data_IF_791316133188
#
_entry.id   IF_791316133188
#
_cell.length_a   1.000
_cell.length_b   1.000
_cell.length_c   1.000
_cell.angle_alpha   90.00
_cell.angle_beta   90.00
_cell.angle_gamma   90.00
#
_symmetry.space_group_name_H-M   'P 1'
#
loop_
_entity.id
_entity.type
_entity.pdbx_description
1 polymer ?
#
# COMPACT_ATOMS: atom_id res chain seq x y z
N UNK A 1 -26.01 -9.62 -8.91
CA UNK A 1 -25.25 -10.14 -8.78
C UNK A 1 -24.53 -9.65 -6.93
N UNK A 2 -24.79 -10.73 -6.27
CA UNK A 2 -24.10 -10.41 -5.03
C UNK A 2 -23.18 -9.95 -4.88
N UNK A 3 -22.36 -8.79 -4.14
CA UNK A 3 -21.48 -7.96 -3.66
C UNK A 3 -20.53 -8.91 -3.17
N UNK A 4 -20.79 -9.43 -2.36
CA UNK A 4 -19.93 -10.95 -1.52
C UNK A 4 -19.26 -11.58 -2.60
N UNK A 5 -19.82 -11.84 -4.27
CA UNK A 5 -19.48 -12.76 -5.38
C UNK A 5 -18.22 -11.64 -5.73
N UNK A 6 -18.67 -10.56 -5.80
CA UNK A 6 -17.02 -9.83 -6.72
C UNK A 6 -15.94 -9.51 -5.50
N UNK A 7 -16.45 -9.50 -3.78
CA UNK A 7 -15.40 -9.40 -3.16
C UNK A 7 -14.37 -10.71 -3.33
N UNK A 8 -15.12 -11.72 -3.31
CA UNK A 8 -14.71 -13.22 -3.57
C UNK A 8 -13.48 -13.20 -4.67
N UNK A 9 -14.12 -12.31 -6.26
CA UNK A 9 -13.55 -12.74 -7.00
C UNK A 9 -12.50 -11.40 -7.28
N UNK A 10 -12.35 -10.34 -6.45
CA UNK A 10 -11.52 -9.52 -5.85
C UNK A 10 -10.44 -9.96 -5.24
N UNK A 11 -10.59 -10.63 -4.12
CA UNK A 11 -9.92 -11.39 -3.43
C UNK A 11 -8.61 -12.21 -4.41
N UNK A 12 -9.58 -13.54 -5.20
CA UNK A 12 -8.56 -13.98 -6.40
C UNK A 12 -7.90 -13.92 -7.00
N UNK A 13 -7.98 -12.19 -7.73
CA UNK A 13 -7.36 -11.77 -8.94
C UNK A 13 -6.75 -10.85 -7.63
N UNK A 14 -6.39 -10.54 -7.24
CA UNK A 14 -5.72 -9.73 -6.54
C UNK A 14 -4.27 -10.10 -6.45
N UNK A 15 -4.09 -11.55 -6.32
CA UNK A 15 -2.56 -11.89 -6.10
C UNK A 15 -2.13 -12.09 -7.72
N UNK A 16 -2.80 -12.52 -8.71
CA UNK A 16 -2.73 -11.84 -9.95
C UNK A 16 -1.95 -10.52 -10.49
N UNK A 17 -3.42 -10.09 -10.34
CA UNK A 17 -2.85 -8.13 -10.58
C UNK A 17 -1.52 -7.87 -10.43
N UNK A 18 -1.21 -7.97 -8.84
CA UNK A 18 -0.10 -7.64 -8.03
C UNK A 18 1.06 -8.26 -8.82
N UNK A 19 0.71 -9.50 -8.76
CA UNK A 19 2.09 -10.28 -9.05
C UNK A 19 2.86 -10.06 -10.38
N UNK A 20 1.89 -9.50 -11.17
CA UNK A 20 2.11 -9.12 -12.67
C UNK A 20 2.24 -7.53 -13.01
N UNK A 21 1.87 -6.80 -11.70
CA UNK A 21 2.28 -5.41 -12.16
C UNK A 21 3.77 -5.53 -11.06
N UNK A 22 4.10 -6.20 -9.68
CA UNK A 22 5.07 -5.87 -9.02
C UNK A 22 6.04 -6.52 -10.49
N UNK A 23 5.99 -7.93 -11.44
CA UNK A 23 7.01 -8.22 -12.42
C UNK A 23 7.13 -7.05 -13.55
N UNK A 24 6.16 -6.03 -13.79
CA UNK A 24 6.44 -4.90 -14.67
C UNK A 24 7.32 -3.97 -13.74
N UNK A 25 7.00 -3.67 -12.87
CA UNK A 25 8.24 -2.92 -11.65
C UNK A 25 9.54 -3.16 -12.37
N UNK A 26 9.61 -4.87 -11.46
CA UNK A 26 10.94 -4.95 -11.61
C UNK A 26 11.73 -4.90 -13.67
N UNK A 27 10.73 -5.43 -14.32
CA UNK A 27 11.72 -4.65 -15.78
C UNK A 27 11.61 -3.00 -16.09
N UNK A 28 10.68 -2.20 -15.58
CA UNK A 28 10.47 -1.08 -16.11
C UNK A 28 11.99 -0.56 -15.39
N UNK A 29 12.05 -1.05 -14.13
CA UNK A 29 13.48 -0.16 -12.85
C UNK A 29 14.84 -0.85 -13.41
N UNK A 30 14.60 -1.75 -14.23
CA UNK A 30 15.63 -2.32 -14.75
C UNK A 30 16.13 -1.64 -16.27
N UNK A 31 14.93 -1.47 -17.07
CA UNK A 31 15.38 -0.81 -18.16
C UNK A 31 15.95 0.91 -17.95
N UNK A 32 15.50 1.56 -16.92
CA UNK A 32 15.39 2.09 -16.23
C UNK A 32 17.45 2.77 -15.79
N UNK A 33 17.45 2.02 -15.60
CA UNK A 33 18.98 1.48 -14.98
C UNK A 33 19.83 0.96 -16.14
N UNK A 34 19.56 0.74 -17.12
CA UNK A 34 20.16 0.62 -18.66
C UNK A 34 20.55 -1.11 -18.94
N UNK A 35 19.72 -2.25 -17.45
CA UNK A 35 20.18 -3.45 -17.51
C UNK A 35 18.74 -4.22 -18.01
N UNK A 36 19.51 -5.41 -18.59
CA UNK A 36 18.06 -6.30 -18.75
C UNK A 36 17.07 -6.88 -16.97
N UNK A 37 16.09 -6.71 -17.27
CA UNK A 37 15.27 -6.75 -15.93
C UNK A 37 15.20 -8.75 -16.30
N UNK A 38 14.39 -8.99 -15.21
CA UNK A 38 13.65 -10.64 -14.96
C UNK A 38 12.40 -10.48 -15.47
N UNK A 39 11.60 -12.16 -16.20
CA UNK A 39 10.73 -12.24 -16.81
C UNK A 39 9.55 -11.52 -16.16
N UNK A 40 8.72 -11.38 -16.38
CA UNK A 40 7.14 -10.43 -16.02
C UNK A 40 6.66 -11.43 -14.49
N UNK A 41 7.42 -12.57 -14.93
CA UNK A 41 6.32 -13.76 -14.03
C UNK A 41 7.29 -14.22 -12.82
N UNK A 42 8.61 -13.47 -12.39
CA UNK A 42 9.18 -13.53 -11.51
C UNK A 42 8.62 -13.40 -10.06
N UNK A 43 7.48 -12.65 -9.86
CA UNK A 43 7.30 -12.82 -8.46
C UNK A 43 6.20 -13.69 -8.34
N UNK A 44 6.02 -14.52 -9.18
CA UNK A 44 5.49 -15.63 -8.83
C UNK A 44 6.30 -16.89 -8.72
N UNK A 45 7.13 -16.83 -9.25
CA UNK A 45 8.29 -18.00 -9.09
C UNK A 45 9.32 -17.84 -7.63
N UNK A 46 9.37 -16.52 -6.93
CA UNK A 46 9.85 -16.09 -5.34
C UNK A 46 8.84 -16.45 -4.41
N UNK A 47 7.58 -16.34 -4.78
CA UNK A 47 6.72 -16.85 -3.76
C UNK A 47 6.46 -18.08 -3.44
N UNK A 48 6.79 -19.04 -5.02
CA UNK A 48 6.64 -20.31 -5.10
C UNK A 48 7.80 -20.79 -4.59
N UNK A 49 8.58 -20.56 -4.48
CA UNK A 49 10.21 -20.92 -4.35
C UNK A 49 9.92 -20.56 -2.93
N UNK A 50 9.60 -19.82 -1.76
CA UNK A 50 9.36 -19.42 -0.84
C UNK A 50 8.54 -20.47 0.28
N UNK A 51 7.47 -20.67 -0.36
CA UNK A 51 6.62 -22.01 -0.05
C UNK A 51 7.51 -23.45 0.22
N UNK A 52 8.70 -23.55 -0.86
CA UNK A 52 9.02 -25.06 -0.93
C UNK A 52 10.20 -24.72 0.29
N UNK A 53 10.59 -23.46 0.75
CA UNK A 53 11.84 -23.29 1.50
C UNK A 53 11.42 -24.00 3.38
N UNK A 54 12.01 -24.15 4.09
CA UNK A 54 12.00 -24.43 5.54
C UNK A 54 11.55 -23.35 6.40
N UNK A 55 10.61 -23.53 6.94
CA UNK A 55 10.04 -22.46 7.78
C UNK A 55 11.05 -22.44 8.99
N UNK A 56 11.97 -21.46 9.00
CA UNK A 56 12.80 -21.09 10.16
C UNK A 56 11.83 -20.34 11.15
N UNK A 57 11.01 -20.37 11.77
CA UNK A 57 9.65 -20.22 12.48
C UNK A 57 10.81 -19.84 14.00
N UNK A 58 10.74 -18.54 14.45
CA UNK A 58 11.16 -18.84 15.93
C UNK A 58 10.53 -18.81 17.03
N UNK A 59 9.10 -17.97 16.75
CA UNK A 59 8.22 -18.73 17.83
C UNK A 59 6.54 -18.43 17.10
N UNK A 60 6.01 -19.44 17.72
CA UNK A 60 4.56 -19.69 17.09
C UNK A 60 3.36 -18.58 16.96
N UNK A 61 3.52 -17.74 17.83
CA UNK A 61 2.89 -16.33 18.30
C UNK A 61 3.39 -15.44 16.99
N UNK A 62 4.61 -15.60 16.08
CA UNK A 62 4.83 -14.94 15.07
C UNK A 62 4.67 -15.24 13.79
N UNK A 63 3.83 -16.77 13.62
CA UNK A 63 3.81 -17.14 12.55
C UNK A 63 1.79 -17.12 12.88
N UNK A 64 1.20 -16.92 13.86
CA UNK A 64 -0.35 -16.57 14.35
C UNK A 64 -0.54 -15.45 13.94
N UNK A 65 0.43 -13.98 14.19
CA UNK A 65 0.06 -12.77 13.84
C UNK A 65 0.29 -12.12 12.35
N UNK A 66 1.36 -12.90 11.63
CA UNK A 66 1.15 -12.98 10.28
C UNK A 66 0.58 -13.23 9.16
N UNK A 67 -0.19 -14.13 9.96
CA UNK A 67 -1.73 -14.87 8.94
C UNK A 67 -2.79 -13.69 9.56
N UNK A 68 -2.98 -13.40 11.71
CA UNK A 68 -4.01 -11.87 11.45
C UNK A 68 -3.50 -11.24 10.42
N UNK A 69 -2.19 -10.71 10.30
CA UNK A 69 -2.21 -9.82 9.25
C UNK A 69 -2.63 -9.98 7.89
N UNK A 70 -2.37 -11.22 7.40
CA UNK A 70 -2.79 -11.72 5.83
C UNK A 70 -4.49 -11.31 6.19
N UNK A 71 -5.18 -11.89 7.10
CA UNK A 71 -6.73 -11.92 7.04
C UNK A 71 -7.28 -10.70 6.75
N UNK A 72 -6.61 -9.75 7.87
CA UNK A 72 -6.71 -8.28 7.66
C UNK A 72 -6.74 -7.67 6.69
N UNK A 73 -5.72 -7.85 5.91
CA UNK A 73 -5.56 -6.82 4.73
C UNK A 73 -6.36 -7.38 3.43
N UNK A 74 -6.43 -9.19 3.54
CA UNK A 74 -7.41 -9.86 2.17
C UNK A 74 -8.74 -9.21 2.96
N UNK A 75 -9.05 -9.29 4.05
CA UNK A 75 -10.73 -9.04 4.04
C UNK A 75 -11.18 -7.44 3.84
N UNK A 76 -9.86 -6.22 3.82
CA UNK A 76 -9.98 -5.32 3.49
C UNK A 76 -10.20 -4.75 1.93
N UNK A 77 -9.03 -5.61 1.42
CA UNK A 77 -9.30 -5.48 -0.46
C UNK A 77 -10.70 -6.77 -0.49
N UNK A 78 -10.86 -7.57 0.14
CA UNK A 78 -12.46 -7.95 -0.18
C UNK A 78 -13.66 -7.07 -0.20
N UNK A 79 -13.63 -6.39 0.95
CA UNK A 79 -14.64 -5.33 1.51
C UNK A 79 -14.66 -4.42 0.37
N UNK A 80 -13.60 -3.59 -0.15
CA UNK A 80 -13.49 -2.72 -1.25
C UNK A 80 -14.32 -3.36 -2.56
N UNK A 81 -13.93 -4.53 -2.74
CA UNK A 81 -14.34 -4.74 -4.39
C UNK A 81 -15.90 -5.31 -3.88
N UNK A 82 -16.08 -5.67 -2.71
CA UNK A 82 -17.74 -5.90 -2.50
C UNK A 82 -18.31 -4.54 -2.65
N UNK A 83 -17.82 -3.44 -2.58
CA UNK A 83 -18.62 -2.05 -2.45
C UNK A 83 -19.04 -1.59 -1.35
N UNK A 84 -18.39 -2.60 -0.14
CA UNK A 84 -18.84 -1.86 1.49
C UNK A 84 -18.35 -0.57 1.63
N UNK A 85 -18.32 -0.18 3.11
CA UNK A 85 -17.84 1.07 3.59
C UNK A 85 -16.34 1.22 3.21
N UNK A 86 -15.90 2.53 2.42
CA UNK A 86 -14.11 2.54 2.53
C UNK A 86 -13.60 2.79 3.82
N UNK A 87 -14.20 3.22 4.87
CA UNK A 87 -13.69 3.50 6.00
C UNK A 87 -13.06 2.18 6.68
N UNK A 88 -14.24 1.37 6.66
CA UNK A 88 -13.90 -0.12 6.80
C UNK A 88 -12.92 -0.65 6.74
N UNK A 89 -12.64 -0.33 4.89
CA UNK A 89 -11.41 -1.07 4.56
C UNK A 89 -10.35 -0.53 4.85
N UNK A 90 -10.04 1.01 5.18
CA UNK A 90 -9.23 1.49 5.37
C UNK A 90 -8.41 0.87 6.78
N UNK A 91 -9.61 0.87 7.67
CA UNK A 91 -9.47 0.33 9.27
C UNK A 91 -9.19 -1.09 9.16
N UNK A 92 -9.69 -1.64 8.24
CA UNK A 92 -9.31 -3.36 8.08
C UNK A 92 -7.62 -3.20 7.71
N UNK A 93 -7.22 -2.54 6.83
CA UNK A 93 -5.78 -2.83 6.05
C UNK A 93 -4.85 -1.91 7.56
N UNK A 94 -5.19 -0.93 7.95
CA UNK A 94 -4.64 -0.48 9.45
C UNK A 94 -4.57 -1.63 10.34
N UNK A 95 -5.18 -2.40 10.86
CA UNK A 95 -5.18 -3.50 11.93
C UNK A 95 -4.22 -4.27 10.94
N UNK A 96 -4.84 -5.21 10.17
CA UNK A 96 -3.57 -6.16 9.59
C UNK A 96 -2.29 -5.27 9.54
N UNK A 97 -2.00 -4.28 9.09
CA UNK A 97 -0.37 -3.55 9.04
C UNK A 97 0.53 -3.68 10.70
N UNK A 98 -0.60 -3.41 11.94
CA UNK A 98 -0.31 -3.46 13.20
C UNK A 98 -0.03 -4.92 13.49
N UNK A 99 -0.82 -5.59 12.86
CA UNK A 99 -0.30 -6.96 13.14
C UNK A 99 1.19 -7.74 12.48
N UNK A 100 1.38 -6.89 11.46
CA UNK A 100 2.36 -7.41 10.83
C UNK A 100 3.80 -6.60 11.49
N UNK A 101 3.61 -5.68 12.18
CA UNK A 101 4.72 -4.93 12.82
C UNK A 101 4.37 -5.29 14.51
N UNK A 102 3.55 -6.07 14.76
CA UNK A 102 3.10 -7.08 16.22
C UNK A 102 4.14 -8.32 16.23
N UNK A 103 4.21 -8.92 14.78
CA UNK A 103 5.08 -9.87 14.50
C UNK A 103 6.48 -9.62 14.20
N UNK A 104 6.97 -8.51 13.53
CA UNK A 104 8.29 -8.06 13.70
C UNK A 104 8.63 -8.47 15.12
N UNK A 105 7.61 -7.59 16.07
CA UNK A 105 8.45 -7.49 17.54
C UNK A 105 8.08 -8.36 18.43
N UNK A 106 7.43 -9.60 17.76
CA UNK A 106 7.54 -11.00 18.57
C UNK A 106 8.56 -11.95 18.10
N UNK A 107 9.74 -11.09 17.27
CA UNK A 107 11.21 -11.23 17.40
C UNK A 107 12.23 -11.22 18.21
N UNK A 108 12.80 -12.25 18.82
CA UNK A 108 14.09 -11.80 19.47
C UNK A 108 15.21 -11.13 19.27
N UNK A 109 15.23 -10.40 17.90
CA UNK A 109 16.58 -9.73 17.37
C UNK A 109 16.25 -8.32 17.40
N UNK A 110 17.63 -7.32 17.67
CA UNK A 110 17.17 -6.02 18.13
C UNK A 110 16.91 -5.52 16.41
N UNK A 111 17.57 -5.86 15.90
CA UNK A 111 17.25 -5.27 14.63
C UNK A 111 16.24 -6.04 13.81
N UNK A 112 15.54 -6.47 13.98
CA UNK A 112 13.77 -6.65 13.38
C UNK A 112 13.05 -5.72 14.35
N UNK A 113 13.27 -5.71 15.47
CA UNK A 113 12.50 -4.71 17.09
C UNK A 113 12.78 -3.00 15.87
N UNK A 114 13.70 -2.54 15.63
CA UNK A 114 14.51 -1.47 14.81
C UNK A 114 13.96 -0.85 13.31
N UNK A 115 13.49 -2.33 12.80
CA UNK A 115 12.80 -2.38 11.45
C UNK A 115 11.34 -2.06 12.18
N UNK A 116 10.74 -2.55 12.67
CA UNK A 116 9.80 -2.47 13.22
C UNK A 116 9.02 -0.86 14.09
N UNK A 117 9.87 -0.56 14.48
CA UNK A 117 10.31 1.37 14.83
C UNK A 117 9.75 2.04 13.95
N UNK A 118 10.46 1.36 12.76
CA UNK A 118 10.18 2.72 11.52
C UNK A 118 9.34 2.33 10.49
N UNK A 119 9.31 1.15 10.47
CA UNK A 119 7.60 0.87 10.31
C UNK A 119 6.17 1.39 10.86
N UNK A 120 6.58 1.66 11.91
CA UNK A 120 5.50 2.43 13.05
C UNK A 120 5.19 3.96 12.73
N UNK A 121 6.82 4.64 12.47
CA UNK A 121 6.92 6.19 12.10
C UNK A 121 6.47 6.01 10.44
N UNK A 122 6.61 5.27 9.49
CA UNK A 122 5.98 5.55 8.43
C UNK A 122 4.31 5.31 8.30
N UNK A 123 3.94 4.25 8.89
CA UNK A 123 2.25 4.22 9.07
C UNK A 123 2.07 5.48 9.84
N UNK A 124 2.53 6.30 10.87
CA UNK A 124 1.86 7.62 11.33
C UNK A 124 2.07 8.20 10.90
N UNK A 125 2.96 8.69 9.50
CA UNK A 125 3.00 9.56 8.87
C UNK A 125 1.93 9.57 7.80
N UNK A 126 1.92 7.99 7.35
CA UNK A 126 0.93 8.10 6.12
C UNK A 126 -0.52 7.57 6.68
N UNK A 127 -1.06 6.92 7.14
CA UNK A 127 -2.59 7.08 7.90
C UNK A 127 -3.40 8.19 7.78
N UNK A 128 -2.79 9.12 8.43
CA UNK A 128 -3.36 10.74 8.62
C UNK A 128 -4.00 11.10 7.48
N UNK A 129 -2.95 10.52 6.15
CA UNK A 129 -2.98 11.32 4.64
C UNK A 129 -4.29 10.47 4.01
N UNK A 130 -4.23 9.04 3.92
CA UNK A 130 -5.37 8.17 3.99
C UNK A 130 -6.77 8.43 3.85
N UNK A 131 -6.80 8.50 5.64
CA UNK A 131 -7.86 8.89 6.23
C UNK A 131 -8.78 10.39 5.69
N UNK A 132 -7.67 11.13 5.22
CA UNK A 132 -8.25 12.54 4.91
C UNK A 132 -9.10 12.46 3.31
N UNK A 133 -7.91 11.29 2.99
CA UNK A 133 -8.47 11.29 1.62
C UNK A 133 -9.97 10.69 1.27
N UNK A 134 -10.62 9.31 2.48
CA UNK A 134 -11.69 8.91 2.89
C UNK A 134 -12.71 9.90 3.12
N UNK A 135 -12.15 10.78 4.05
CA UNK A 135 -12.95 11.77 4.49
C UNK A 135 -13.33 13.11 3.02
N UNK A 136 -12.05 13.07 2.43
CA UNK A 136 -12.67 14.05 1.21
C UNK A 136 -13.60 13.25 0.30
N UNK A 137 -13.38 12.13 -0.26
CA UNK A 137 -14.14 11.25 -0.93
C UNK A 137 -15.61 11.28 -0.25
N UNK A 138 -16.21 11.56 0.88
CA UNK A 138 -17.17 11.62 1.56
C UNK A 138 -17.74 12.84 1.34
N UNK A 139 -16.69 14.23 1.65
CA UNK A 139 -17.24 15.37 1.53
C UNK A 139 -18.14 15.80 0.15
N UNK A 140 -17.18 14.87 -1.07
CA UNK A 140 -17.60 15.36 -2.33
C UNK A 140 -18.86 14.14 -3.06
N UNK A 141 -18.98 13.25 -2.29
CA UNK A 141 -19.90 12.46 -2.85
C UNK A 141 -20.91 12.06 -2.00
N UNK A 142 -20.96 12.27 -0.40
CA UNK A 142 -22.06 12.80 0.65
C UNK A 142 -21.67 10.86 0.88
N UNK A 143 -21.51 9.88 0.67
CA UNK A 143 -21.22 8.54 0.86
C UNK A 143 -19.67 8.06 1.58
N UNK A 144 -19.89 7.19 2.03
CA UNK A 144 -18.58 6.11 2.28
C UNK A 144 -18.91 4.39 1.45
N UNK A 145 -20.23 4.75 1.48
CA UNK A 145 -20.59 3.41 0.44
C UNK A 145 -19.27 3.10 -0.93
N UNK A 146 -18.75 2.31 -1.14
CA UNK A 146 -17.77 2.35 -2.47
C UNK A 146 -18.93 2.11 -3.57
N UNK A 147 -19.65 1.37 -3.67
CA UNK A 147 -20.12 0.90 -4.81
C UNK A 147 -21.12 2.44 -5.18
N UNK A 148 -21.50 2.99 -4.33
CA UNK A 148 -22.17 4.27 -4.13
C UNK A 148 -21.40 5.67 -4.71
N UNK A 149 -19.87 5.58 -4.42
CA UNK A 149 -19.12 6.24 -4.70
C UNK A 149 -18.62 6.12 -6.51
N UNK A 150 -18.73 4.98 -6.88
CA UNK A 150 -18.05 3.87 -8.03
C UNK A 150 -19.13 4.57 -8.94
N UNK A 151 -20.59 4.56 -8.74
CA UNK A 151 -21.32 4.86 -9.80
C UNK A 151 -22.10 6.80 -9.28
N UNK A 152 -21.35 7.11 -9.12
CA UNK A 152 -21.34 8.50 -8.94
C UNK A 152 -21.24 9.23 -10.22
N UNK A 153 -21.64 10.52 -10.87
CA UNK A 153 -21.81 10.89 -12.03
C UNK A 153 -20.60 12.20 -11.92
N UNK A 154 -19.92 12.59 -10.80
CA UNK A 154 -18.98 13.40 -10.63
C UNK A 154 -17.58 12.60 -10.13
N UNK A 155 -16.40 12.90 -11.11
CA UNK A 155 -15.57 12.44 -10.05
C UNK A 155 -14.99 13.35 -9.22
N UNK A 156 -14.42 12.55 -7.79
CA UNK A 156 -14.26 12.95 -6.61
C UNK A 156 -12.91 14.08 -7.07
N UNK A 157 -11.88 13.93 -7.76
CA UNK A 157 -10.48 14.77 -8.34
C UNK A 157 -10.96 15.68 -8.51
N UNK A 158 -12.16 16.46 -9.01
CA UNK A 158 -12.48 17.64 -9.52
C UNK A 158 -12.68 18.53 -8.27
N UNK A 159 -13.25 18.20 -7.04
CA UNK A 159 -13.08 18.32 -5.83
C UNK A 159 -12.07 18.40 -5.07
N UNK A 160 -11.06 17.52 -5.08
CA UNK A 160 -10.03 16.77 -4.34
C UNK A 160 -8.50 16.80 -5.38
N UNK A 161 -8.57 17.53 -5.77
CA UNK A 161 -7.06 17.90 -6.49
C UNK A 161 -5.69 18.21 -5.52
N UNK A 162 -6.10 18.58 -4.39
CA UNK A 162 -4.84 18.78 -3.24
C UNK A 162 -4.64 17.47 -2.43
N UNK A 163 -6.27 16.36 -2.20
CA UNK A 163 -5.97 15.16 -1.85
C UNK A 163 -5.20 14.05 -2.20
N UNK A 164 -5.98 14.59 -3.58
CA UNK A 164 -5.16 13.47 -4.51
C UNK A 164 -3.83 13.43 -4.51
N UNK A 165 -3.13 14.78 -4.82
CA UNK A 165 -1.52 15.00 -4.85
C UNK A 165 -0.93 14.80 -3.18
N UNK A 166 -1.40 15.09 -2.53
CA UNK A 166 -0.67 14.55 -0.96
C UNK A 166 -1.02 12.78 -0.88
N UNK A 167 -2.26 12.47 -1.40
CA UNK A 167 -2.32 10.53 -1.45
C UNK A 167 -1.03 10.31 -2.11
N UNK A 168 -1.08 11.00 -3.68
CA UNK A 168 0.44 10.19 -4.47
C UNK A 168 1.23 10.41 -3.71
N UNK A 169 1.70 11.43 -2.70
CA UNK A 169 3.14 11.62 -1.89
C UNK A 169 3.57 10.67 -0.77
N UNK A 170 2.35 10.11 -0.37
CA UNK A 170 2.05 9.15 0.94
C UNK A 170 2.29 7.80 0.13
N UNK A 171 1.84 7.57 -1.10
CA UNK A 171 1.93 5.61 -1.59
C UNK A 171 3.39 6.00 -1.25
N UNK A 172 4.02 6.47 -1.94
CA UNK A 172 6.12 6.43 -1.91
C UNK A 172 6.07 5.91 -0.46
N UNK A 173 5.55 6.57 0.62
CA UNK A 173 5.66 5.83 1.61
C UNK A 173 5.15 4.15 2.08
N UNK A 174 3.85 4.67 1.57
CA UNK A 174 3.36 2.93 1.62
C UNK A 174 3.72 2.02 0.93
N UNK A 175 3.96 2.17 0.36
CA UNK A 175 4.69 0.96 -0.83
C UNK A 175 6.54 0.85 -0.67
N UNK A 176 7.01 1.64 0.52
CA UNK A 176 8.31 1.05 1.16
C UNK A 176 9.18 1.82 -0.67
N UNK A 177 8.56 2.47 -1.66
CA UNK A 177 9.62 3.06 -2.41
C UNK A 177 10.96 4.32 -1.79
N UNK A 178 11.71 4.22 -2.88
CA UNK A 178 12.88 5.42 -2.40
C UNK A 178 11.79 6.33 -2.82
N UNK A 179 12.22 8.11 -1.84
CA UNK A 179 13.36 8.13 -1.12
C UNK A 179 13.07 7.65 0.30
N UNK A 180 11.65 7.11 0.43
CA UNK A 180 10.66 6.63 2.42
C UNK A 180 11.30 5.51 2.14
N UNK A 181 11.88 4.75 1.85
CA UNK A 181 12.00 2.73 1.90
C UNK A 181 13.25 2.62 3.25
N UNK A 182 12.66 3.28 4.46
CA UNK A 182 13.23 3.19 5.79
C UNK A 182 12.88 1.85 6.46
N UNK A 183 11.64 1.06 6.46
CA UNK A 183 11.31 -0.16 7.28
C UNK A 183 11.72 -1.13 6.63
N UNK A 184 11.47 -1.37 5.37
CA UNK A 184 11.97 -2.45 4.01
C UNK A 184 12.72 -1.46 3.19
N UNK A 185 13.60 -2.40 2.62
CA UNK A 185 13.72 -2.34 1.64
C UNK A 185 14.26 -3.56 0.40
N UNK A 186 14.11 -3.00 -0.96
CA UNK A 186 14.74 -4.40 -1.85
C UNK A 186 16.07 -4.27 -2.22
N UNK A 187 16.52 -2.43 -1.59
CA UNK A 187 18.64 -2.38 -1.77
C UNK A 187 18.53 -3.16 0.03
N UNK A 188 19.67 -3.64 -0.36
CA UNK A 188 20.50 -3.81 0.73
C UNK A 188 21.35 -2.58 0.88
N UNK A 189 20.74 -2.05 2.21
CA UNK A 189 21.48 -0.92 2.75
C UNK A 189 22.08 -1.38 4.32
N UNK A 190 23.01 -0.79 4.11
CA UNK A 190 24.08 -0.76 5.56
C UNK A 190 23.57 -0.32 7.06
N UNK A 191 22.80 0.23 6.93
CA UNK A 191 21.87 0.77 8.53
C UNK A 191 21.31 -0.55 8.97
N UNK A 192 20.20 -1.39 8.27
CA UNK A 192 18.96 -2.49 9.27
C UNK A 192 19.45 -3.58 7.63
N UNK A 193 19.81 -4.71 8.27
CA UNK A 193 20.15 -5.80 7.12
C UNK A 193 19.35 -6.10 6.08
N UNK A 194 17.58 -5.88 6.88
CA UNK A 194 16.18 -5.98 6.08
C UNK A 194 15.24 -5.81 6.46
N UNK A 195 15.45 -4.59 7.46
CA UNK A 195 14.50 -4.25 8.57
C UNK A 195 13.29 -5.00 9.03
N UNK A 196 11.96 -4.84 8.83
CA UNK A 196 11.43 -5.37 8.97
C UNK A 196 11.30 -7.54 8.84
N UNK A 197 11.47 -7.57 7.63
CA UNK A 197 11.59 -8.88 7.15
C UNK A 197 12.96 -9.73 7.64
N UNK A 198 13.59 -8.99 8.34
CA UNK A 198 14.81 -9.88 8.97
C UNK A 198 14.84 -11.19 9.29
N UNK A 199 14.32 -11.45 9.88
CA UNK A 199 13.67 -12.76 11.02
C UNK A 199 12.55 -13.64 9.63
N UNK A 200 11.79 -12.85 8.70
CA UNK A 200 10.94 -13.67 7.77
C UNK A 200 11.65 -14.64 7.54
N UNK A 201 11.02 -15.85 7.13
CA UNK A 201 11.75 -17.01 6.57
C UNK A 201 10.73 -17.78 6.25
N UNK A 202 11.19 -18.30 4.79
CA UNK A 202 10.72 -19.35 3.65
C UNK A 202 9.24 -19.30 3.73
N UNK A 203 8.20 -19.81 3.85
CA UNK A 203 6.29 -19.64 4.23
C UNK A 203 6.34 -18.37 4.73
N UNK A 204 6.66 -18.14 6.05
CA UNK A 204 6.42 -16.80 6.81
C UNK A 204 6.79 -15.36 5.88
N UNK A 205 7.96 -15.43 4.76
CA UNK A 205 8.33 -14.91 4.17
C UNK A 205 7.61 -15.03 3.08
N UNK A 206 6.70 -15.92 2.05
CA UNK A 206 6.12 -15.78 1.22
C UNK A 206 5.09 -14.67 2.01
N UNK A 207 4.40 -15.02 2.97
CA UNK A 207 2.91 -14.33 3.48
C UNK A 207 3.08 -12.95 3.76
N UNK A 208 4.34 -12.33 3.88
CA UNK A 208 4.51 -11.11 3.90
C UNK A 208 4.75 -10.45 2.50
N UNK A 209 4.99 -11.01 1.66
CA UNK A 209 5.27 -10.87 0.06
C UNK A 209 3.64 -10.76 -0.43
N UNK A 210 2.82 -11.56 0.05
CA UNK A 210 1.52 -11.53 -0.62
C UNK A 210 0.88 -10.17 0.33
N UNK A 211 1.01 -10.22 1.78
CA UNK A 211 0.31 -8.99 1.93
C UNK A 211 0.87 -7.51 1.84
N UNK A 212 1.81 -7.79 1.27
CA UNK A 212 2.70 -6.22 0.17
C UNK A 212 1.33 -6.55 -0.96
N UNK A 213 1.58 -7.55 -1.77
CA UNK A 213 0.69 -7.44 -2.88
C UNK A 213 -1.16 -7.04 -2.87
N UNK A 214 -1.26 -7.44 -1.66
CA UNK A 214 -2.78 -6.94 -1.46
C UNK A 214 -2.90 -5.63 -0.87
N UNK A 215 -1.64 -5.31 -0.27
CA UNK A 215 -1.89 -3.54 0.51
C UNK A 215 -1.40 -2.39 -0.84
N UNK A 216 -0.90 -3.16 -1.56
CA UNK A 216 -0.53 -2.62 -3.46
C UNK A 216 -2.14 -2.45 -3.94
N UNK A 217 -2.71 -3.28 -4.17
CA UNK A 217 -3.65 -3.08 -5.32
C UNK A 217 -4.80 -2.13 -4.36
N UNK A 218 -4.63 -2.80 -2.91
CA UNK A 218 -5.64 -1.71 -2.07
C UNK A 218 -5.62 0.10 -2.07
N UNK A 219 -4.11 0.28 -2.12
CA UNK A 219 -3.61 1.39 -2.84
C UNK A 219 -4.10 1.81 -3.80
N UNK A 220 -3.49 1.56 -4.78
CA UNK A 220 -4.14 1.73 -5.93
C UNK A 220 -5.27 1.74 -6.10
N UNK A 221 -6.28 0.34 -5.96
CA UNK A 221 -7.91 1.00 -5.91
C UNK A 221 -7.70 2.36 -5.13
N UNK A 222 -7.94 2.90 -4.39
CA UNK A 222 -8.34 3.82 -3.37
C UNK A 222 -7.88 5.36 -4.67
N UNK A 223 -6.72 5.13 -5.29
CA UNK A 223 -6.33 6.36 -6.74
C UNK A 223 -7.32 6.19 -7.84
N UNK A 224 -8.00 4.75 -8.16
CA UNK A 224 -9.21 4.79 -8.92
C UNK A 224 -10.34 5.10 -8.47
N UNK A 225 -10.51 5.48 -6.86
CA UNK A 225 -12.08 5.70 -6.81
C UNK A 225 -11.72 7.47 -6.90
N UNK A 226 -10.66 7.87 -7.21
CA UNK A 226 -10.92 9.44 -7.53
C UNK A 226 -11.24 9.90 -9.06
N UNK A 227 -11.75 8.78 -9.71
CA UNK A 227 -11.58 8.74 -11.00
C UNK A 227 -12.87 7.94 -11.48
N UNK A 228 -13.58 7.17 -10.17
CA UNK A 228 -14.35 6.22 -10.87
C UNK A 228 -15.51 6.35 -11.56
N UNK A 229 -16.03 7.45 -11.64
CA UNK A 229 -17.28 7.75 -12.58
C UNK A 229 -16.74 8.04 -14.34
N UNK A 230 -15.52 7.51 -14.19
CA UNK A 230 -15.00 7.28 -15.61
C UNK A 230 -14.01 6.06 -15.42
N UNK A 231 -14.57 4.78 -16.28
CA UNK A 231 -13.24 4.12 -15.51
C UNK A 231 -11.92 3.68 -16.39
N UNK A 232 -12.07 4.01 -17.76
CA UNK A 232 -11.32 4.56 -18.60
C UNK A 232 -10.22 5.17 -18.06
N UNK A 233 -10.88 6.32 -17.61
CA UNK A 233 -10.12 7.46 -16.95
C UNK A 233 -8.94 6.77 -15.83
N UNK A 234 -10.01 6.12 -14.55
CA UNK A 234 -9.45 5.73 -13.66
C UNK A 234 -8.11 5.03 -13.73
N UNK A 235 -8.20 3.69 -14.70
CA UNK A 235 -7.44 3.12 -14.94
C UNK A 235 -6.12 3.31 -15.59
N UNK A 236 -5.79 4.23 -16.33
CA UNK A 236 -5.13 5.34 -17.32
C UNK A 236 -4.24 6.10 -15.93
N UNK A 237 -5.39 6.88 -15.30
CA UNK A 237 -4.76 7.33 -13.89
C UNK A 237 -4.04 6.24 -13.09
N UNK A 238 -4.48 5.26 -12.58
CA UNK A 238 -3.58 4.18 -11.88
C UNK A 238 -2.51 3.78 -12.27
N UNK A 239 -2.40 3.73 -13.93
CA UNK A 239 -0.95 2.95 -14.51
C UNK A 239 -0.54 4.10 -14.51
N UNK A 240 -0.44 5.68 -14.81
CA UNK A 240 0.57 6.47 -14.72
C UNK A 240 0.96 7.03 -12.83
N UNK A 241 0.05 6.92 -12.01
CA UNK A 241 0.77 6.90 -10.46
C UNK A 241 1.65 6.06 -10.55
N UNK A 242 1.49 4.93 -11.09
CA UNK A 242 2.12 3.81 -10.46
C UNK A 242 3.51 3.93 -11.43
N UNK A 243 3.70 4.19 -12.81
CA UNK A 243 4.35 4.39 -13.20
C UNK A 243 5.52 5.76 -12.56
N UNK A 244 4.83 6.37 -12.00
CA UNK A 244 5.25 8.25 -11.29
C UNK A 244 6.18 7.11 -10.09
N UNK A 245 5.47 6.53 -9.34
CA UNK A 245 5.97 5.96 -8.34
C UNK A 245 7.12 4.92 -8.57
N UNK A 246 7.38 4.24 -9.92
CA UNK A 246 8.77 3.47 -9.98
C UNK A 246 9.66 4.65 -10.51
N UNK A 247 8.99 5.82 -11.40
CA UNK A 247 10.05 6.64 -11.73
C UNK A 247 10.61 7.26 -10.40
N UNK A 248 10.08 7.38 -9.40
CA UNK A 248 10.45 8.50 -7.83
C UNK A 248 11.62 7.44 -7.06
N UNK A 249 11.09 6.18 -7.38
CA UNK A 249 11.76 5.23 -6.95
C UNK A 249 13.48 5.15 -7.04
N UNK A 250 13.37 5.29 -8.57
CA UNK A 250 14.91 5.07 -9.65
C UNK A 250 15.69 6.37 -9.42
N UNK A 251 15.11 7.63 -9.48
CA UNK A 251 15.64 8.91 -9.97
C UNK A 251 16.01 9.71 -8.24
N UNK A 252 15.23 9.18 -7.10
CA UNK A 252 15.47 9.81 -6.06
C UNK A 252 16.66 8.73 -5.02
N UNK A 253 17.38 9.82 -4.33
CA UNK A 253 17.79 9.36 -3.16
C UNK A 253 17.27 9.38 -1.85
N UNK A 254 17.58 8.09 -1.13
CA UNK A 254 17.10 8.06 0.09
C UNK A 254 17.22 8.46 1.13
N UNK A 255 15.68 9.42 2.30
CA UNK A 255 16.10 10.23 3.04
C UNK A 255 16.22 9.90 4.15
N UNK A 256 15.93 10.78 5.10
CA UNK A 256 16.10 10.55 6.44
C UNK A 256 15.02 10.12 7.34
N UNK A 257 14.67 9.26 8.12
CA UNK A 257 13.24 9.25 8.91
C UNK A 257 12.83 11.05 9.49
N UNK A 258 13.21 11.55 9.56
CA UNK A 258 13.16 13.14 10.37
C UNK A 258 12.32 13.76 9.19
N UNK A 259 13.02 13.82 7.95
CA UNK A 259 12.68 14.42 6.71
C UNK A 259 11.22 14.08 6.44
N UNK A 260 11.43 12.72 6.44
CA UNK A 260 9.96 11.96 5.99
C UNK A 260 8.80 12.38 6.93
N UNK A 261 8.64 12.22 7.70
CA UNK A 261 8.24 12.85 9.18
C UNK A 261 7.78 14.40 8.92
N UNK A 262 8.42 14.63 8.83
CA UNK A 262 7.85 16.41 8.74
C UNK A 262 7.51 17.00 7.48
N UNK A 263 8.20 16.19 6.34
CA UNK A 263 7.13 16.50 4.80
C UNK A 263 5.98 15.48 4.69
N UNK A 264 5.88 14.68 5.56
CA UNK A 264 4.58 14.20 5.38
C UNK A 264 3.52 14.86 5.76
N UNK A 265 3.63 14.83 6.87
CA UNK A 265 3.04 15.95 8.24
C UNK A 265 2.68 17.43 7.22
N UNK A 266 3.58 17.89 6.69
CA UNK A 266 3.17 19.24 5.89
C UNK A 266 2.21 18.99 4.95
N UNK A 267 2.79 17.93 4.35
CA UNK A 267 2.18 17.87 2.98
C UNK A 267 0.23 17.39 3.24
N UNK A 268 0.06 16.93 4.54
CA UNK A 268 -1.01 15.76 5.18
C UNK A 268 -1.70 17.13 5.07
N UNK A 269 -1.28 18.79 6.25
CA UNK A 269 -1.85 19.63 6.60
C UNK A 269 -1.89 20.58 5.06
N UNK A 270 -1.11 20.58 4.51
CA UNK A 270 -1.41 21.93 3.27
C UNK A 270 -2.34 20.98 2.04
N UNK A 271 -2.20 20.05 1.66
CA UNK A 271 -2.89 19.24 0.75
C UNK A 271 -4.01 18.72 1.38
N UNK A 272 -4.05 17.91 1.90
CA UNK A 272 -5.32 17.14 2.51
C UNK A 272 -6.37 18.21 3.57
N UNK A 273 -5.39 18.80 4.57
CA UNK A 273 -6.88 19.57 5.44
C UNK A 273 -7.31 21.02 4.64
N UNK A 274 -6.17 21.68 3.94
CA UNK A 274 -6.04 23.08 3.23
C UNK A 274 -7.19 22.65 1.77
N UNK A 275 -7.22 21.47 1.04
CA UNK A 275 -8.17 21.36 0.15
C UNK A 275 -9.63 20.82 1.02
N UNK A 276 -9.45 20.16 1.99
CA UNK A 276 -10.39 20.13 2.55
C UNK A 276 -11.62 21.55 2.86
N UNK A 277 -10.94 22.31 3.94
CA UNK A 277 -11.32 23.50 4.31
C UNK A 277 -11.97 24.49 2.82
N UNK A 278 -11.11 24.36 1.83
CA UNK A 278 -11.03 24.51 0.69
C UNK A 278 -12.83 24.20 0.18
N UNK A 279 -12.88 22.84 0.16
CA UNK A 279 -14.07 22.36 0.18
C UNK A 279 -15.21 22.54 0.78
N UNK A 280 -15.06 23.24 1.89
CA UNK A 280 -16.13 23.32 2.78
C UNK A 280 -17.01 24.84 2.83
N UNK A 281 -15.49 25.63 2.53
CA UNK A 281 -15.87 27.14 2.40
C UNK A 281 -16.82 27.47 0.81
N UNK A 282 -16.23 26.50 -0.35
CA UNK A 282 -16.83 26.52 -1.65
C UNK A 282 -18.54 25.70 -1.82
N UNK A 283 -18.63 25.00 -0.61
CA UNK A 283 -19.93 24.10 -0.77
C UNK A 283 -20.95 24.82 0.44
#
# INVERSE_FOLDING_TARGET
MNAWIWGIVGILLTPVVAGLVGGIDRVITAKMQGRMGPPVLQPFYDVMKLFSKQNLVLNRFHHDLVICSLIFTVAAVGLLFAGENLLMCIFALVVGNVFLVLAAYSTNSPYSMLGADRELLQMLAAEPMILLAAVGIYMATGTFDINLIASGTHSAIQYLPGVFFGLIYVLTIKLRKSPFDLSTSHHAHQELVKGLSTEFAGPSLALFEIIHWYETVFVMALIYLFFASRPIVGIVAVLIVYFLEILIDNINARVKWDLMLASAWVITLIFGLGNLMLLFILK
#
